data_IF_458454006824
#
_entry.id   IF_458454006824
#
_cell.length_a   1.000
_cell.length_b   1.000
_cell.length_c   1.000
_cell.angle_alpha   90.00
_cell.angle_beta   90.00
_cell.angle_gamma   90.00
#
_symmetry.space_group_name_H-M   'P 1'
#
loop_
_entity.id
_entity.type
_entity.pdbx_description
1 polymer ?
#
# COMPACT_ATOMS: atom_id res chain seq x y z
N UNK A 1 -22.19 -4.31 -8.19
CA UNK A 1 -23.00 -4.99 -9.13
C UNK A 1 -22.57 -5.95 -9.88
N UNK A 2 -21.30 -5.41 -10.60
CA UNK A 2 -20.87 -6.15 -11.86
C UNK A 2 -20.26 -7.33 -11.56
N UNK A 3 -19.01 -7.00 -10.25
CA UNK A 3 -18.17 -8.06 -9.59
C UNK A 3 -19.15 -9.30 -9.36
N UNK A 4 -20.01 -8.81 -8.51
CA UNK A 4 -21.06 -9.64 -7.78
C UNK A 4 -21.85 -10.98 -8.64
N UNK A 5 -21.83 -10.45 -10.07
CA UNK A 5 -22.54 -11.06 -10.91
C UNK A 5 -21.89 -11.93 -11.76
N UNK A 6 -20.94 -11.36 -12.00
CA UNK A 6 -19.63 -12.18 -12.54
C UNK A 6 -19.22 -13.82 -11.71
N UNK A 7 -19.27 -13.49 -10.28
CA UNK A 7 -18.69 -14.35 -9.34
C UNK A 7 -19.71 -15.26 -9.30
N UNK A 8 -21.22 -15.06 -9.42
CA UNK A 8 -22.38 -15.66 -9.59
C UNK A 8 -22.55 -16.66 -10.97
N UNK A 9 -21.93 -16.09 -12.01
CA UNK A 9 -21.97 -16.27 -13.43
C UNK A 9 -20.47 -17.72 -12.86
N UNK A 10 -19.72 -17.33 -12.81
CA UNK A 10 -17.98 -18.03 -12.84
C UNK A 10 -18.70 -19.19 -11.66
N UNK A 11 -19.62 -19.29 -10.80
CA UNK A 11 -20.07 -20.23 -9.98
C UNK A 11 -20.95 -21.71 -10.39
N UNK A 12 -21.90 -20.53 -11.32
CA UNK A 12 -22.58 -21.87 -12.51
C UNK A 12 -21.95 -22.04 -13.50
N UNK A 13 -20.53 -21.86 -13.92
CA UNK A 13 -20.14 -22.23 -14.79
C UNK A 13 -19.16 -23.46 -13.74
N UNK A 14 -18.82 -23.41 -12.87
CA UNK A 14 -17.58 -23.92 -12.36
C UNK A 14 -18.30 -25.24 -11.93
N UNK A 15 -20.07 -24.98 -11.21
CA UNK A 15 -20.84 -26.26 -10.67
C UNK A 15 -20.86 -27.19 -12.47
N UNK A 16 -21.33 -26.57 -13.67
CA UNK A 16 -21.41 -27.01 -14.45
C UNK A 16 -20.42 -28.18 -15.63
N UNK A 17 -19.51 -28.00 -14.51
CA UNK A 17 -17.98 -28.44 -15.17
C UNK A 17 -17.30 -29.57 -13.97
N UNK A 18 -18.48 -29.87 -13.11
CA UNK A 18 -18.56 -30.58 -11.98
C UNK A 18 -17.55 -30.39 -10.70
N UNK A 19 -17.25 -28.94 -11.15
CA UNK A 19 -16.39 -28.55 -9.65
C UNK A 19 -17.00 -27.67 -8.74
N UNK A 20 -16.19 -27.20 -7.36
CA UNK A 20 -17.07 -26.60 -6.50
C UNK A 20 -17.95 -24.92 -7.11
N UNK A 21 -18.97 -24.69 -6.07
CA UNK A 21 -19.93 -23.70 -6.93
C UNK A 21 -18.71 -22.77 -6.28
N UNK A 22 -18.15 -22.23 -5.64
CA UNK A 22 -17.50 -21.08 -4.97
C UNK A 22 -16.39 -21.07 -5.83
N UNK A 23 -15.66 -19.87 -6.19
CA UNK A 23 -14.45 -19.02 -6.44
C UNK A 23 -13.62 -18.47 -5.26
N UNK A 24 -12.43 -18.27 -5.91
CA UNK A 24 -11.23 -17.77 -5.23
C UNK A 24 -10.95 -16.61 -5.96
N UNK A 25 -10.78 -15.13 -5.01
CA UNK A 25 -10.59 -13.90 -5.47
C UNK A 25 -9.18 -13.67 -5.22
N UNK A 26 -8.49 -13.29 -6.36
CA UNK A 26 -6.96 -12.69 -6.37
C UNK A 26 -6.99 -11.55 -6.53
N UNK A 27 -6.25 -10.35 -5.45
CA UNK A 27 -6.04 -9.26 -6.03
C UNK A 27 -4.73 -9.08 -5.88
N UNK A 28 -4.01 -7.70 -6.58
CA UNK A 28 -2.48 -7.66 -6.28
C UNK A 28 -2.95 -5.84 -6.39
N UNK A 29 -1.69 -5.57 -5.46
CA UNK A 29 -2.06 -3.93 -5.15
C UNK A 29 -3.16 -3.54 -4.67
N UNK A 30 -3.36 -2.41 -5.54
CA UNK A 30 -5.17 -1.73 -5.57
C UNK A 30 -5.91 -2.53 -5.58
N UNK A 31 -6.02 -3.73 -6.37
CA UNK A 31 -6.87 -4.71 -6.64
C UNK A 31 -7.64 -5.71 -4.99
N UNK A 32 -6.71 -5.71 -4.33
CA UNK A 32 -6.70 -6.01 -3.19
C UNK A 32 -7.94 -5.16 -2.15
N UNK A 33 -7.49 -3.75 -2.54
CA UNK A 33 -8.45 -3.12 -1.47
C UNK A 33 -9.93 -3.08 -1.74
N UNK A 34 -9.93 -3.32 -3.50
CA UNK A 34 -11.52 -3.38 -3.96
C UNK A 34 -11.91 -4.73 -3.48
N UNK A 35 -11.19 -5.96 -3.62
CA UNK A 35 -11.82 -6.83 -3.02
C UNK A 35 -12.39 -7.00 -2.02
N UNK A 36 -11.27 -6.95 -0.87
CA UNK A 36 -11.49 -6.64 0.67
C UNK A 36 -12.80 -5.41 1.09
N UNK A 37 -13.01 -4.50 0.00
CA UNK A 37 -14.00 -3.32 0.34
C UNK A 37 -15.77 -4.34 0.31
N UNK A 38 -15.19 -5.24 -1.26
CA UNK A 38 -16.61 -5.70 -1.55
C UNK A 38 -16.72 -6.84 -0.92
N UNK A 39 -16.06 -7.21 -0.09
CA UNK A 39 -15.86 -8.64 0.70
C UNK A 39 -16.32 -8.29 2.43
N UNK A 40 -16.17 -7.33 2.65
CA UNK A 40 -16.29 -6.42 3.85
C UNK A 40 -17.40 -5.64 4.09
N UNK A 41 -17.57 -4.60 2.74
CA UNK A 41 -18.75 -4.07 3.19
C UNK A 41 -19.65 -3.85 1.99
N UNK A 42 -19.89 -4.82 0.99
CA UNK A 42 -20.97 -4.75 0.09
C UNK A 42 -21.62 -6.01 -0.33
N UNK A 43 -21.17 -6.93 0.14
CA UNK A 43 -22.11 -8.54 0.18
C UNK A 43 -22.13 -8.94 1.50
N UNK A 44 -23.65 -9.94 2.31
CA UNK A 44 -23.86 -10.26 3.14
C UNK A 44 -22.93 -11.22 3.33
N UNK A 45 -22.84 -12.02 4.79
CA UNK A 45 -21.95 -13.31 4.78
C UNK A 45 -22.44 -14.50 4.47
N UNK A 46 -24.17 -14.71 4.13
CA UNK A 46 -24.74 -15.47 3.72
C UNK A 46 -24.36 -15.79 1.50
N UNK A 47 -24.35 -14.54 1.16
CA UNK A 47 -23.47 -14.50 0.01
C UNK A 47 -22.13 -15.33 0.00
N UNK A 48 -20.99 -14.46 1.18
CA UNK A 48 -19.76 -15.42 0.67
C UNK A 48 -19.93 -16.64 1.04
N UNK A 49 -20.58 -17.05 1.93
CA UNK A 49 -20.55 -18.57 2.35
C UNK A 49 -21.16 -19.65 1.33
N UNK A 50 -21.61 -18.72 0.10
CA UNK A 50 -22.06 -19.40 -0.88
C UNK A 50 -21.16 -19.50 -1.83
N UNK A 51 -20.69 -18.41 -1.85
CA UNK A 51 -19.74 -18.39 -3.45
C UNK A 51 -18.51 -17.82 -3.36
N UNK A 52 -18.11 -17.23 -2.20
CA UNK A 52 -16.46 -17.41 -2.20
C UNK A 52 -15.73 -18.41 -1.25
N UNK A 53 -14.82 -18.98 -2.04
CA UNK A 53 -13.84 -19.99 -1.37
C UNK A 53 -12.71 -19.29 -0.67
N UNK A 54 -11.97 -18.67 -1.36
CA UNK A 54 -10.93 -17.52 -0.01
C UNK A 54 -10.83 -16.10 -0.97
N UNK A 55 -10.31 -15.67 -0.08
CA UNK A 55 -9.45 -14.31 -0.65
C UNK A 55 -7.84 -14.38 -1.20
N UNK A 56 -7.17 -14.33 -2.03
CA UNK A 56 -6.13 -14.52 -2.03
C UNK A 56 -5.32 -12.67 -2.01
N UNK A 57 -4.62 -12.47 -0.95
CA UNK A 57 -4.21 -11.42 -1.55
C UNK A 57 -3.00 -10.93 -1.43
N UNK A 58 -2.27 -10.21 -2.95
CA UNK A 58 -1.04 -9.98 -3.19
C UNK A 58 -0.35 -8.49 -3.17
N UNK A 59 0.35 -8.40 -2.33
CA UNK A 59 0.80 -7.46 -2.04
C UNK A 59 -0.15 -5.66 -2.42
N UNK A 60 -0.79 -6.13 -0.84
CA UNK A 60 -1.76 -5.39 -0.76
C UNK A 60 -1.60 -4.00 -0.08
N UNK A 61 -2.14 -2.87 -0.46
CA UNK A 61 -1.46 -1.35 0.73
C UNK A 61 -2.64 -1.06 1.39
N UNK A 62 -2.91 -2.16 2.48
CA UNK A 62 -3.73 -1.56 3.51
C UNK A 62 -3.63 -0.74 4.33
N UNK A 63 -2.20 -0.47 4.61
CA UNK A 63 -1.86 0.78 5.56
C UNK A 63 -1.71 1.68 5.01
N UNK A 64 -1.61 2.24 3.50
CA UNK A 64 -1.46 2.97 2.29
C UNK A 64 0.03 2.69 1.70
N UNK A 65 0.01 4.17 1.31
CA UNK A 65 1.25 4.30 0.71
C UNK A 65 1.94 5.57 0.66
N UNK A 66 3.13 5.62 1.12
CA UNK A 66 3.68 6.97 1.26
C UNK A 66 4.16 7.52 0.24
N UNK A 67 4.85 6.60 -0.59
CA UNK A 67 5.12 7.12 -2.19
C UNK A 67 4.07 7.60 -3.15
N UNK A 68 2.69 7.73 -2.74
CA UNK A 68 1.29 8.44 -3.19
C UNK A 68 1.27 9.77 -3.04
N UNK A 69 1.30 9.84 -1.54
CA UNK A 69 1.84 11.61 -1.24
C UNK A 69 2.53 12.00 -2.22
N UNK A 70 3.95 11.32 -2.31
CA UNK A 70 4.80 12.27 -3.15
C UNK A 70 4.25 12.45 -4.63
N UNK A 71 3.92 11.47 -5.25
CA UNK A 71 3.11 11.78 -6.61
C UNK A 71 2.18 12.82 -6.69
N UNK A 72 1.43 12.94 -5.53
CA UNK A 72 -0.21 13.85 -5.63
C UNK A 72 0.60 15.39 -5.74
N UNK A 73 1.51 15.40 -4.29
CA UNK A 73 2.34 16.52 -4.15
C UNK A 73 2.84 17.29 -5.54
N UNK A 74 3.06 16.16 -6.35
CA UNK A 74 3.76 16.88 -7.86
C UNK A 74 5.64 16.72 -7.79
N UNK A 75 5.80 16.32 -6.80
CA UNK A 75 7.58 16.20 -6.57
C UNK A 75 8.16 15.22 -7.61
N UNK A 76 7.81 14.44 -8.29
CA UNK A 76 8.47 13.21 -9.43
C UNK A 76 7.48 13.19 -10.52
N UNK A 77 8.38 12.97 -12.01
CA UNK A 77 7.62 12.26 -13.11
C UNK A 77 7.25 10.54 -12.63
N UNK A 78 6.37 10.55 -13.17
CA UNK A 78 5.55 9.40 -12.54
C UNK A 78 6.50 8.26 -13.48
N UNK A 79 6.58 7.03 -12.83
CA UNK A 79 7.74 6.04 -13.15
C UNK A 79 7.06 5.42 -14.17
N UNK A 80 6.30 4.88 -14.06
CA UNK A 80 5.09 4.24 -15.34
C UNK A 80 4.94 4.88 -16.56
N UNK A 81 5.44 5.87 -16.54
CA UNK A 81 5.16 7.02 -17.77
C UNK A 81 6.26 7.75 -17.92
N UNK A 82 7.75 7.65 -18.63
CA UNK A 82 8.70 8.21 -18.23
C UNK A 82 8.70 9.63 -19.62
N UNK A 83 7.89 9.74 -19.72
CA UNK A 83 7.60 11.11 -20.96
C UNK A 83 6.61 12.00 -20.14
N UNK A 84 5.95 11.67 -18.98
CA UNK A 84 5.25 12.49 -18.64
C UNK A 84 6.25 13.72 -17.57
N UNK A 85 5.73 14.92 -17.70
CA UNK A 85 6.81 15.84 -17.11
C UNK A 85 5.78 16.32 -15.25
N UNK A 86 6.88 15.83 -14.60
CA UNK A 86 6.30 16.38 -12.78
C UNK A 86 4.92 17.04 -12.96
N UNK A 87 4.93 18.15 -13.92
CA UNK A 87 3.12 18.89 -13.53
C UNK A 87 2.39 18.28 -14.42
N UNK A 88 2.52 17.75 -15.66
CA UNK A 88 2.02 16.73 -16.15
C UNK A 88 1.32 15.59 -15.16
N UNK A 89 2.38 14.69 -14.48
CA UNK A 89 1.92 13.92 -13.51
C UNK A 89 1.40 14.78 -12.72
N UNK A 90 1.01 15.71 -11.72
CA UNK A 90 0.27 16.15 -11.06
C UNK A 90 -0.87 16.66 -11.48
N UNK A 91 -1.40 17.09 -12.56
CA UNK A 91 -2.70 16.99 -13.65
C UNK A 91 -2.77 15.27 -13.52
N UNK A 92 -2.54 14.38 -13.62
CA UNK A 92 -3.11 13.18 -13.95
C UNK A 92 -3.31 12.78 -12.87
N UNK A 93 -2.44 12.69 -11.57
CA UNK A 93 -2.45 11.88 -10.60
C UNK A 93 -3.94 12.22 -9.79
N UNK A 94 -3.90 14.01 -10.35
CA UNK A 94 -5.25 14.26 -9.49
C UNK A 94 -6.42 14.21 -9.96
N UNK A 95 -6.61 13.49 -10.86
CA UNK A 95 -8.03 12.62 -11.58
C UNK A 95 -7.95 11.18 -11.26
N UNK A 96 -6.81 10.46 -10.25
CA UNK A 96 -6.86 9.04 -10.39
C UNK A 96 -7.35 9.06 -8.97
N UNK A 97 -8.28 8.70 -8.64
CA UNK A 97 -9.14 8.26 -7.46
C UNK A 97 -8.63 6.77 -6.56
N UNK A 98 -8.33 6.11 -7.16
CA UNK A 98 -7.57 5.23 -6.68
C UNK A 98 -6.30 5.83 -6.01
N UNK A 99 -5.67 6.48 -6.23
CA UNK A 99 -4.19 7.09 -5.81
C UNK A 99 -4.93 7.67 -4.27
N UNK A 100 -5.78 8.38 -4.24
CA UNK A 100 -6.30 8.84 -3.11
C UNK A 100 -7.10 7.71 -2.36
N UNK A 101 -7.13 6.59 -2.50
CA UNK A 101 -7.70 5.42 -1.61
C UNK A 101 -6.07 5.02 -0.90
N UNK A 102 -5.47 4.60 -2.02
CA UNK A 102 -4.05 4.40 -1.65
C UNK A 102 -3.17 5.31 -0.04
N UNK A 103 -3.50 6.28 0.05
CA UNK A 103 -2.96 7.19 0.96
C UNK A 103 -2.61 6.57 2.39
N UNK A 104 -2.17 7.13 2.97
CA UNK A 104 -1.52 6.31 4.20
C UNK A 104 -2.95 6.95 5.41
N UNK A 105 -3.32 5.63 6.09
CA UNK A 105 -4.40 5.23 6.56
C UNK A 105 -4.18 5.81 8.28
N UNK A 106 -5.01 6.71 8.68
CA UNK A 106 -4.72 6.82 9.89
C UNK A 106 -5.32 5.54 10.97
N UNK A 107 -6.24 5.56 10.24
CA UNK A 107 -7.26 4.56 11.64
C UNK A 107 -6.88 2.14 11.03
N UNK A 108 -5.83 2.49 10.41
CA UNK A 108 -5.01 1.24 10.44
C UNK A 108 -3.73 1.02 11.04
N UNK A 109 -4.15 1.15 12.46
CA UNK A 109 -2.22 0.80 13.04
C UNK A 109 -1.73 -0.22 12.57
N UNK A 110 -0.06 0.05 12.35
CA UNK A 110 1.05 -0.51 11.86
C UNK A 110 0.80 -1.67 12.83
N UNK A 111 0.73 -2.68 12.55
CA UNK A 111 1.12 -3.94 13.26
C UNK A 111 2.81 -3.96 13.20
N UNK A 112 3.22 -3.92 14.64
CA UNK A 112 4.41 -3.85 15.58
C UNK A 112 4.76 -5.53 15.10
N UNK A 113 5.60 -5.37 14.14
CA UNK A 113 6.24 -7.12 13.57
C UNK A 113 6.65 -7.64 15.56
N UNK A 114 6.01 -8.58 15.69
CA UNK A 114 6.14 -9.57 16.25
C UNK A 114 7.50 -10.47 15.84
N UNK A 115 8.50 -9.91 16.42
CA UNK A 115 9.63 -11.44 16.31
C UNK A 115 10.31 -10.93 17.71
N UNK A 116 10.69 -12.31 18.07
CA UNK A 116 11.35 -12.95 19.28
C UNK A 116 10.81 -12.25 20.43
N UNK A 117 11.01 -13.79 21.30
CA UNK A 117 10.57 -14.03 23.03
C UNK A 117 11.75 -13.37 23.48
N UNK A 118 11.44 -11.90 23.53
CA UNK A 118 12.15 -11.27 24.89
C UNK A 118 11.05 -10.09 25.23
N UNK A 119 10.89 -10.78 26.61
CA UNK A 119 9.94 -9.59 27.23
C UNK A 119 10.37 -8.39 27.91
N UNK A 120 9.77 -7.51 26.59
CA UNK A 120 10.13 -5.95 26.88
C UNK A 120 8.52 -5.77 26.29
N UNK A 121 7.48 -4.56 26.94
CA UNK A 121 6.83 -4.28 26.76
C UNK A 121 7.25 -3.09 25.79
N UNK A 122 7.62 -3.08 24.60
CA UNK A 122 6.99 -2.16 23.31
C UNK A 122 5.91 -1.54 23.59
N UNK A 123 5.26 -0.78 23.90
CA UNK A 123 4.09 0.10 23.68
C UNK A 123 3.77 0.39 22.17
N UNK A 124 2.43 0.17 22.09
CA UNK A 124 1.96 0.11 20.43
C UNK A 124 2.20 1.65 20.43
N UNK A 125 3.36 1.82 19.91
CA UNK A 125 3.47 3.00 18.81
C UNK A 125 2.26 3.88 18.14
N UNK A 126 1.71 4.35 19.19
CA UNK A 126 0.64 4.97 18.18
C UNK A 126 0.99 6.01 17.13
N UNK A 127 2.39 6.06 16.96
CA UNK A 127 2.87 6.94 15.70
C UNK A 127 2.12 6.41 14.41
N UNK A 128 1.47 7.37 14.20
CA UNK A 128 0.88 7.33 12.51
C UNK A 128 2.16 7.53 11.71
N UNK A 129 2.25 6.62 10.49
CA UNK A 129 3.50 6.78 9.74
C UNK A 129 3.69 8.63 9.74
N UNK A 130 5.23 9.15 9.96
CA UNK A 130 5.31 10.25 9.65
C UNK A 130 5.14 10.52 7.93
N UNK A 131 4.80 11.13 7.10
CA UNK A 131 4.06 11.31 5.65
C UNK A 131 5.06 12.15 5.21
N UNK A 132 5.43 12.74 6.23
CA UNK A 132 6.43 13.96 5.47
C UNK A 132 6.83 15.12 6.20
N UNK A 133 8.10 15.41 6.66
CA UNK A 133 8.42 16.67 7.11
C UNK A 133 8.75 17.70 6.86
N UNK A 134 8.23 18.88 6.77
CA UNK A 134 8.48 20.55 5.94
C UNK A 134 9.34 20.86 7.23
N UNK A 135 10.77 21.27 6.38
CA UNK A 135 11.80 21.93 7.50
C UNK A 135 11.90 23.01 7.85
N UNK A 136 11.66 24.26 6.70
CA UNK A 136 11.52 25.45 6.89
C UNK A 136 10.55 26.17 7.75
N UNK A 137 9.33 24.98 7.90
CA UNK A 137 8.45 25.29 8.42
C UNK A 137 8.09 24.27 9.96
N UNK A 138 9.47 23.63 10.16
CA UNK A 138 9.71 22.29 11.48
C UNK A 138 7.91 22.01 11.73
N UNK A 139 7.43 21.38 10.28
CA UNK A 139 5.71 20.93 10.81
C UNK A 139 5.84 19.61 9.85
N UNK A 140 5.52 18.19 10.92
CA UNK A 140 5.37 17.34 10.32
C UNK A 140 4.21 16.82 10.02
N UNK A 141 3.89 16.14 9.15
CA UNK A 141 3.03 15.92 8.49
C UNK A 141 2.61 14.29 8.37
N UNK A 142 1.63 13.88 8.90
CA UNK A 142 0.74 12.20 9.54
C UNK A 142 -0.28 12.21 8.68
N UNK A 143 -1.01 11.02 8.57
CA UNK A 143 -1.89 10.64 7.80
C UNK A 143 -3.52 12.05 8.45
N UNK A 144 -2.51 12.05 9.68
CA UNK A 144 -4.50 13.24 9.76
C UNK A 144 -4.13 14.61 9.42
N UNK A 145 -2.89 15.26 9.28
CA UNK A 145 -2.72 16.47 8.97
C UNK A 145 -1.90 17.01 6.99
N UNK A 146 -1.75 15.52 6.82
CA UNK A 146 -1.20 15.79 4.76
C UNK A 146 -1.61 16.86 4.13
N UNK A 147 -3.00 17.10 4.15
CA UNK A 147 -3.92 18.04 3.83
C UNK A 147 -3.25 19.58 3.99
N UNK A 148 -2.22 19.69 4.88
CA UNK A 148 -1.95 20.99 5.17
C UNK A 148 -0.54 21.46 3.89
N UNK A 149 0.22 20.10 3.54
CA UNK A 149 0.96 20.85 2.57
C UNK A 149 0.04 21.15 0.66
N UNK A 150 -0.88 20.68 0.82
CA UNK A 150 -1.78 21.57 -0.44
C UNK A 150 -2.54 22.67 -0.20
N UNK A 151 -3.10 22.71 1.06
CA UNK A 151 -3.66 24.22 1.56
C UNK A 151 -2.30 25.70 1.45
N UNK A 152 -1.05 25.22 1.94
CA UNK A 152 -0.31 25.76 2.00
C UNK A 152 0.35 26.50 0.50
N UNK A 153 0.20 25.97 -0.32
CA UNK A 153 0.81 25.88 -1.67
C UNK A 153 -0.35 26.56 -2.33
N UNK A 154 -1.33 26.83 -2.10
CA UNK A 154 -2.59 27.27 -2.77
C UNK A 154 -3.65 26.06 -3.58
N UNK A 155 -3.18 24.86 -3.52
CA UNK A 155 -3.63 23.97 -4.16
C UNK A 155 -5.07 23.56 -3.37
N UNK A 156 -6.14 24.28 -3.55
CA UNK A 156 -6.98 24.15 -2.48
C UNK A 156 -8.55 22.64 -3.01
N UNK A 157 -8.57 22.81 -4.24
CA UNK A 157 -9.48 22.06 -4.89
C UNK A 157 -8.30 20.31 -4.51
N UNK A 158 -7.46 20.32 -4.72
CA UNK A 158 -6.90 19.04 -4.23
C UNK A 158 -6.68 18.18 -2.58
N UNK A 159 -6.64 19.65 -1.88
CA UNK A 159 -6.71 19.13 -0.67
C UNK A 159 -8.33 18.84 -0.19
N UNK A 160 -9.41 19.65 -0.67
CA UNK A 160 -10.83 19.28 -0.94
C UNK A 160 -11.22 17.53 -1.05
N UNK A 161 -10.15 17.17 -2.36
CA UNK A 161 -10.52 15.68 -2.45
C UNK A 161 -9.94 14.92 -1.28
N UNK A 162 -8.79 15.08 -1.48
CA UNK A 162 -7.71 14.27 -0.35
C UNK A 162 -8.35 14.88 1.23
N UNK A 163 -9.36 15.55 1.22
CA UNK A 163 -9.80 15.84 2.81
C UNK A 163 -11.14 14.79 2.63
N UNK A 164 -12.19 14.48 1.79
CA UNK A 164 -13.17 14.07 1.01
C UNK A 164 -12.47 12.71 1.36
N UNK A 165 -11.26 11.80 0.63
CA UNK A 165 -10.89 10.90 0.81
C UNK A 165 -10.49 10.38 1.45
N UNK A 166 -9.74 10.87 2.69
CA UNK A 166 -8.74 10.98 4.66
C UNK A 166 -10.30 10.83 5.30
N UNK A 167 -11.30 11.34 5.20
CA UNK A 167 -12.70 11.13 5.26
C UNK A 167 -13.58 10.18 5.44
N UNK A 168 -13.68 8.97 4.17
CA UNK A 168 -13.64 7.79 3.63
C UNK A 168 -12.98 6.77 4.31
N UNK A 169 -11.51 6.93 4.81
CA UNK A 169 -11.28 6.13 5.51
C UNK A 169 -11.49 5.71 6.84
N UNK A 170 -11.75 3.79 5.76
CA UNK A 170 -12.15 2.94 7.21
C UNK A 170 -11.31 2.48 7.73
N UNK A 171 -11.31 1.66 9.47
CA UNK A 171 -11.13 0.65 10.08
C UNK A 171 -10.47 -0.28 8.80
N UNK A 172 -9.25 -1.02 9.56
CA UNK A 172 -9.27 -2.04 8.73
C UNK A 172 -10.20 -3.04 8.99
N UNK A 173 -11.61 -3.54 8.13
CA UNK A 173 -12.14 -4.88 8.59
C UNK A 173 -11.55 -6.01 7.93
N UNK A 174 -11.99 -6.91 8.35
CA UNK A 174 -11.84 -8.76 7.78
C UNK A 174 -12.50 -9.12 6.87
N UNK A 175 -12.39 -10.29 5.50
CA UNK A 175 -13.16 -10.34 4.49
C UNK A 175 -14.49 -11.18 5.02
N UNK A 176 -14.13 -11.90 6.45
CA UNK A 176 -14.89 -13.00 7.17
C UNK A 176 -14.99 -14.44 5.95
N UNK A 177 -13.96 -14.40 4.83
CA UNK A 177 -13.82 -15.58 4.60
C UNK A 177 -11.95 -16.26 4.59
N UNK A 178 -12.05 -17.35 4.11
CA UNK A 178 -10.87 -18.04 4.22
C UNK A 178 -9.75 -16.82 3.44
N UNK A 179 -8.23 -16.74 3.99
CA UNK A 179 -7.39 -15.72 3.58
C UNK A 179 -6.19 -16.12 3.13
N UNK A 180 -5.86 -15.77 2.15
CA UNK A 180 -4.10 -16.42 1.86
C UNK A 180 -3.63 -14.83 1.23
N UNK A 181 -2.50 -14.27 2.30
CA UNK A 181 -1.83 -12.51 2.09
C UNK A 181 -0.31 -13.39 1.43
N UNK A 182 0.00 -12.40 0.60
CA UNK A 182 1.22 -13.01 0.14
C UNK A 182 2.10 -11.44 0.20
N UNK A 183 2.93 -11.12 0.50
CA UNK A 183 3.67 -9.99 0.49
C UNK A 183 4.81 -10.35 -0.09
N UNK A 184 5.52 -8.96 -0.67
CA UNK A 184 6.58 -8.98 -0.98
C UNK A 184 7.40 -7.76 -0.41
N UNK A 185 8.88 -8.28 0.20
CA UNK A 185 10.01 -7.36 0.75
C UNK A 185 11.12 -7.92 0.23
N UNK A 186 11.76 -6.46 0.21
CA UNK A 186 13.55 -6.85 0.14
C UNK A 186 14.07 -6.63 1.33
N UNK A 187 15.03 -6.61 1.95
CA UNK A 187 16.52 -6.35 2.95
C UNK A 187 16.94 -5.87 1.85
N UNK A 188 17.02 -4.34 1.86
CA UNK A 188 19.15 -3.93 1.76
C UNK A 188 20.28 -4.74 2.28
N UNK A 189 20.79 -5.70 1.35
CA UNK A 189 21.65 -6.24 2.11
C UNK A 189 22.92 -5.44 2.68
N UNK A 190 22.79 -3.74 2.07
CA UNK A 190 23.45 -2.55 3.08
C UNK A 190 22.92 -2.91 4.46
N UNK A 191 21.34 -3.04 4.83
CA UNK A 191 21.24 -2.17 5.85
C UNK A 191 20.74 -3.57 6.71
N UNK A 192 22.08 -4.33 6.48
CA UNK A 192 22.26 -5.49 7.54
C UNK A 192 23.90 -5.51 8.26
N UNK A 193 24.19 -4.11 8.05
CA UNK A 193 25.39 -3.78 8.50
C UNK A 193 25.06 -2.48 9.38
N UNK A 194 24.65 -1.89 9.26
CA UNK A 194 24.42 -0.33 10.20
C UNK A 194 23.02 -0.76 10.70
N UNK A 195 22.85 -0.29 12.11
CA UNK A 195 21.81 0.42 12.90
C UNK A 195 20.47 1.23 11.40
N UNK A 196 19.38 1.18 11.37
CA UNK A 196 18.35 1.85 10.80
C UNK A 196 18.39 2.89 9.98
N UNK A 197 19.49 2.93 9.16
CA UNK A 197 20.07 4.19 8.29
C UNK A 197 18.71 4.16 6.77
N UNK A 198 17.87 5.11 7.07
CA UNK A 198 17.50 5.01 5.89
C UNK A 198 17.98 5.60 4.59
N UNK A 199 18.26 5.20 3.46
CA UNK A 199 18.35 5.58 1.77
C UNK A 199 17.61 6.85 1.89
N UNK A 200 18.36 7.70 1.16
CA UNK A 200 18.09 8.63 1.21
C UNK A 200 17.81 9.24 -0.31
N UNK A 201 16.88 9.35 -1.21
CA UNK A 201 16.65 9.75 -2.58
C UNK A 201 16.49 11.50 -2.78
N UNK A 202 17.22 12.42 -3.56
CA UNK A 202 16.57 13.86 -3.78
C UNK A 202 16.66 13.59 -4.73
N UNK A 203 15.52 14.94 -5.08
CA UNK A 203 14.93 15.52 -5.89
C UNK A 203 15.31 16.74 -6.21
N UNK A 204 15.43 17.46 -7.34
CA UNK A 204 15.38 18.77 -7.56
C UNK A 204 14.85 19.58 -8.71
N UNK A 205 14.53 20.39 -8.50
CA UNK A 205 13.05 20.54 -9.46
C UNK A 205 14.12 21.41 -11.00
N UNK A 206 15.55 21.70 -11.23
CA UNK A 206 16.07 22.12 -11.85
C UNK A 206 17.16 21.66 -12.68
N UNK A 207 17.41 20.56 -12.57
CA UNK A 207 18.59 19.74 -13.09
C UNK A 207 18.57 18.03 -12.63
N UNK A 208 18.54 17.52 -13.67
CA UNK A 208 18.94 16.15 -13.49
C UNK A 208 19.99 15.83 -13.83
N UNK A 209 21.16 16.11 -13.01
CA UNK A 209 22.63 15.16 -13.01
C UNK A 209 22.60 15.42 -11.47
N UNK A 210 22.76 13.81 -11.08
CA UNK A 210 23.86 13.34 -10.92
C UNK A 210 23.07 11.52 -9.85
N UNK A 211 22.87 10.86 -10.85
CA UNK A 211 22.21 9.26 -10.45
C UNK A 211 23.54 9.13 -9.40
N UNK A 212 22.62 8.82 -8.46
CA UNK A 212 22.99 7.65 -7.53
C UNK A 212 22.35 5.89 -7.90
N UNK A 213 23.45 5.24 -8.19
CA UNK A 213 23.28 4.74 -9.05
C UNK A 213 22.71 2.88 -8.24
N UNK A 214 21.89 2.29 -9.14
CA UNK A 214 21.29 0.98 -8.29
C UNK A 214 19.92 0.46 -8.04
N UNK A 215 19.48 0.73 -8.89
CA UNK A 215 17.64 -0.53 -8.99
C UNK A 215 17.99 -1.23 -8.31
N UNK A 216 17.44 -1.52 -6.85
CA UNK A 216 17.40 -2.58 -5.65
C UNK A 216 15.94 -1.69 -4.96
N UNK A 217 14.77 -2.25 -4.79
CA UNK A 217 13.37 -2.39 -4.77
C UNK A 217 13.74 -1.62 -3.32
N UNK A 218 13.55 -0.03 -3.17
CA UNK A 218 13.65 0.77 -1.88
C UNK A 218 12.41 1.13 -1.95
N UNK A 219 11.42 1.46 -0.76
CA UNK A 219 10.47 1.67 -0.66
C UNK A 219 10.24 2.95 0.25
N UNK A 220 9.16 3.88 -0.35
CA UNK A 220 9.31 5.64 0.02
C UNK A 220 8.57 4.92 1.43
N UNK A 221 8.98 5.76 2.72
CA UNK A 221 8.19 5.57 4.29
C UNK A 221 8.60 7.05 4.94
N UNK A 222 8.98 7.98 4.06
CA UNK A 222 8.86 9.32 4.78
C UNK A 222 9.27 10.36 3.84
N UNK A 223 8.86 11.57 3.49
CA UNK A 223 9.16 12.49 2.40
C UNK A 223 10.09 13.56 3.15
N UNK A 224 10.78 14.10 2.77
CA UNK A 224 11.50 15.67 3.59
C UNK A 224 11.42 16.42 2.29
N UNK A 225 10.49 17.87 2.76
CA UNK A 225 10.86 18.93 1.84
C UNK A 225 12.04 20.14 2.71
N UNK A 226 12.84 20.15 1.59
CA UNK A 226 13.78 21.10 2.46
C UNK A 226 13.88 22.53 2.25
N UNK A 227 12.88 23.00 1.07
CA UNK A 227 13.00 24.19 0.22
C UNK A 227 12.95 25.22 1.64
N UNK A 228 12.64 26.58 0.98
CA UNK A 228 12.52 27.80 1.91
C UNK A 228 11.23 28.13 1.93
N UNK A 229 10.61 28.82 2.93
CA UNK A 229 9.24 29.42 3.17
C UNK A 229 8.80 30.48 1.54
N UNK A 230 7.21 29.89 1.73
CA UNK A 230 7.09 30.19 0.31
C UNK A 230 7.16 29.78 -1.10
N UNK A 231 8.05 28.99 -0.79
CA UNK A 231 8.48 27.62 -2.31
C UNK A 231 9.61 26.45 -1.66
N UNK A 232 8.48 26.20 -0.45
CA UNK A 232 9.61 24.45 0.25
C UNK A 232 9.36 23.75 -1.08
N UNK A 233 7.93 23.72 -1.51
CA UNK A 233 7.81 22.96 -2.98
C UNK A 233 8.44 22.69 -4.16
N UNK A 234 9.41 23.42 -3.98
CA UNK A 234 10.44 23.86 -5.44
C UNK A 234 11.89 23.44 -5.20
N UNK A 235 12.53 23.22 -3.94
CA UNK A 235 14.09 23.22 -3.86
C UNK A 235 14.14 21.94 -3.95
N UNK A 236 14.45 21.32 -2.73
CA UNK A 236 15.13 19.39 -2.54
C UNK A 236 14.15 18.78 -1.50
N UNK A 237 14.18 17.67 -1.99
CA UNK A 237 12.58 16.57 -1.88
C UNK A 237 13.57 15.45 -1.33
N UNK A 238 13.61 15.01 -0.06
CA UNK A 238 14.41 14.02 -0.16
C UNK A 238 13.15 12.62 0.48
N UNK A 239 13.14 11.55 -0.50
CA UNK A 239 12.49 10.43 0.04
C UNK A 239 13.83 9.69 0.83
N UNK A 240 13.07 9.28 2.40
CA UNK A 240 13.44 8.07 3.07
C UNK A 240 13.15 7.30 2.80
N UNK A 241 13.83 5.84 2.39
CA UNK A 241 13.44 4.41 1.90
C UNK A 241 13.62 3.93 3.28
N UNK A 242 12.49 2.59 3.30
CA UNK A 242 12.80 1.59 4.66
C UNK A 242 12.09 0.16 3.89
N UNK A 243 11.88 -0.77 4.61
CA UNK A 243 11.30 -2.33 4.06
C UNK A 243 10.06 -1.62 3.50
N UNK A 244 9.77 -2.62 2.41
CA UNK A 244 8.85 -2.95 1.26
C UNK A 244 9.05 -3.68 0.34
N UNK A 245 8.04 -3.46 -0.50
CA UNK A 245 8.40 -4.41 -1.99
C UNK A 245 8.66 -3.29 -3.07
N UNK A 246 9.34 -2.24 -2.70
CA UNK A 246 9.99 -1.35 -3.82
C UNK A 246 8.59 -0.28 -3.83
N UNK A 247 7.36 -0.46 -3.10
CA UNK A 247 6.55 0.59 -3.75
C UNK A 247 5.39 0.75 -2.04
N UNK A 248 5.36 0.15 -1.70
CA UNK A 248 4.10 -0.09 -0.15
C UNK A 248 5.23 -0.62 0.85
N UNK A 249 5.33 0.34 1.77
CA UNK A 249 5.80 0.07 3.04
C UNK A 249 5.85 -1.36 4.04
N UNK A 250 6.14 -2.13 4.28
CA UNK A 250 5.86 -3.38 5.06
C UNK A 250 4.94 -3.16 6.10
N UNK A 251 4.70 -2.50 6.52
CA UNK A 251 4.01 -1.74 7.85
C UNK A 251 2.26 -2.00 7.13
N UNK A 252 2.62 -1.45 6.08
CA UNK A 252 1.41 -1.28 5.42
C UNK A 252 0.70 -2.67 4.84
N UNK A 253 1.77 -3.41 3.63
CA UNK A 253 1.56 -5.10 3.75
C UNK A 253 1.51 -5.58 4.85
N UNK A 254 1.76 -5.55 5.72
CA UNK A 254 1.83 -6.73 6.90
C UNK A 254 0.43 -5.56 7.39
N UNK A 255 -0.08 -4.89 7.19
CA UNK A 255 -1.42 -4.78 8.79
C UNK A 255 -2.76 -5.94 8.06
N UNK A 256 -3.51 -6.74 6.95
CA UNK A 256 -4.19 -7.68 7.09
C UNK A 256 -3.59 -8.85 7.78
N UNK A 257 -2.35 -8.79 8.27
CA UNK A 257 -2.08 -10.17 9.21
C UNK A 257 -2.79 -10.51 10.77
N UNK A 258 -3.57 -8.62 10.79
CA UNK A 258 -4.15 -8.55 12.43
C UNK A 258 -5.48 -9.83 12.16
N UNK A 259 -5.96 -10.08 10.54
CA UNK A 259 -7.27 -10.52 10.53
C UNK A 259 -7.44 -11.74 11.09
N UNK A 260 -6.08 -12.75 11.47
CA UNK A 260 -5.62 -13.70 12.02
C UNK A 260 -6.72 -13.71 13.59
N UNK A 261 -6.91 -12.50 14.51
CA UNK A 261 -7.60 -12.31 15.44
C UNK A 261 -8.74 -11.52 15.08
N UNK A 262 -9.29 -11.03 13.52
CA UNK A 262 -10.77 -10.32 13.41
C UNK A 262 -11.86 -11.24 13.14
N UNK A 263 -11.23 -12.05 12.06
CA UNK A 263 -12.57 -13.51 11.95
C UNK A 263 -12.20 -14.48 12.44
N UNK A 264 -13.36 -15.65 12.43
CA UNK A 264 -13.60 -17.09 12.72
C UNK A 264 -12.74 -17.62 11.54
N UNK A 265 -13.24 -17.62 10.36
CA UNK A 265 -11.99 -18.61 8.98
C UNK A 265 -10.52 -18.12 8.69
N UNK A 266 -9.89 -19.09 8.36
CA UNK A 266 -8.42 -18.99 8.19
C UNK A 266 -8.18 -17.81 7.88
N UNK A 267 -6.95 -17.53 8.50
CA UNK A 267 -6.24 -16.72 7.45
C UNK A 267 -3.89 -16.81 7.33
N UNK A 268 -3.75 -16.94 6.21
CA UNK A 268 -2.43 -17.67 6.24
C UNK A 268 -1.58 -16.81 5.67
N UNK A 269 -0.42 -16.20 5.78
CA UNK A 269 0.52 -15.39 5.76
C UNK A 269 1.86 -15.70 5.19
N UNK A 270 2.33 -14.70 3.96
CA UNK A 270 3.36 -15.36 3.52
C UNK A 270 4.38 -14.45 2.90
N UNK A 271 5.58 -14.24 3.61
CA UNK A 271 6.54 -12.99 3.44
C UNK A 271 7.55 -13.56 2.30
N UNK A 272 7.20 -12.75 1.12
CA UNK A 272 8.79 -13.50 0.06
C UNK A 272 9.78 -12.55 -0.12
N UNK A 273 10.88 -12.93 0.70
CA UNK A 273 12.15 -11.81 0.71
C UNK A 273 12.75 -11.82 -1.15
N UNK A 274 13.17 -10.53 -1.18
CA UNK A 274 14.03 -10.85 -1.83
C UNK A 274 13.42 -10.49 -3.59
N UNK A 275 11.97 -10.12 -3.53
CA UNK A 275 10.88 -10.24 -4.42
C UNK A 275 10.37 -8.42 -4.54
N UNK A 276 9.82 -7.97 -5.63
CA UNK A 276 9.77 -6.58 -5.36
C UNK A 276 7.96 -6.23 -5.69
N UNK A 277 7.18 -5.62 -5.50
CA UNK A 277 5.73 -5.32 -5.42
C UNK A 277 5.03 -5.67 -6.92
N UNK A 278 5.84 -6.14 -8.01
CA UNK A 278 5.18 -6.38 -9.50
C UNK A 278 5.74 -7.93 -9.26
N UNK A 279 7.33 -8.19 -9.29
CA UNK A 279 7.95 -9.63 -10.00
C UNK A 279 7.05 -10.57 -8.65
N UNK A 280 6.75 -10.53 -7.84
CA UNK A 280 5.90 -11.32 -6.88
C UNK A 280 4.53 -11.86 -7.69
N UNK A 281 4.62 -11.68 -9.24
CA UNK A 281 3.22 -12.63 -9.62
C UNK A 281 4.06 -13.40 -10.83
N UNK A 282 5.71 -13.37 -11.09
CA UNK A 282 6.19 -14.47 -11.31
C UNK A 282 7.24 -15.09 -10.65
N UNK A 283 7.13 -14.84 -9.04
CA UNK A 283 7.90 -15.66 -8.20
C UNK A 283 7.22 -16.92 -8.27
N UNK A 284 8.50 -17.76 -8.13
CA UNK A 284 8.11 -19.48 -8.29
C UNK A 284 7.48 -20.00 -7.33
N UNK A 285 7.60 -18.91 -5.96
CA UNK A 285 7.47 -19.52 -4.69
C UNK A 285 5.87 -19.04 -4.46
N UNK A 286 5.88 -17.84 -4.94
CA UNK A 286 3.93 -17.54 -4.94
C UNK A 286 3.50 -18.42 -5.99
N UNK A 287 4.02 -19.01 -7.26
CA UNK A 287 3.02 -19.44 -8.57
C UNK A 287 2.76 -20.80 -7.74
N UNK A 288 3.96 -21.61 -7.05
CA UNK A 288 3.42 -22.93 -6.35
C UNK A 288 2.59 -23.08 -5.52
N UNK A 289 2.62 -22.31 -4.18
CA UNK A 289 1.95 -21.64 -3.43
C UNK A 289 0.23 -21.36 -3.94
N UNK A 290 0.16 -20.31 -4.49
CA UNK A 290 -1.26 -20.32 -5.71
C UNK A 290 -1.25 -21.52 -6.33
N UNK A 291 -0.84 -22.40 -6.82
CA UNK A 291 -1.39 -24.14 -7.40
C UNK A 291 -1.97 -24.76 -6.26
N UNK A 292 -1.49 -24.75 -5.27
CA UNK A 292 -1.27 -25.69 -3.87
C UNK A 292 -2.97 -25.24 -3.31
N UNK A 293 -3.14 -23.75 -3.26
CA UNK A 293 -4.54 -23.62 -3.03
C UNK A 293 -5.17 -23.54 -3.89
N UNK A 294 -5.17 -23.81 -5.26
CA UNK A 294 -6.18 -23.92 -6.27
C UNK A 294 -6.32 -24.94 -6.37
N UNK A 295 -5.54 -26.30 -6.42
CA UNK A 295 -5.79 -27.67 -6.64
C UNK A 295 -6.26 -28.22 -5.20
N UNK A 296 -5.55 -27.60 -4.13
CA UNK A 296 -6.57 -28.58 -2.75
C UNK A 296 -7.92 -28.45 -1.96
N UNK A 297 -8.50 -27.13 -3.50
CA UNK A 297 -10.30 -26.48 -2.79
C UNK A 297 -11.09 -27.48 -3.45
#
# INVERSE_FOLDING_TARGET
DKLKQLIEQASKTNKQGGNSNRVHLLGHGLGCLFINHFLADFVTEQWKAQFIESFISVSGPYGGNVGVFGQLAGLKEWNLLPSISAFETELVTNALAGLYWQLPNQNIPFASTSNTNEGNNEKQSNDLPIVAYVKCKNATLTAKNMTWAFTTTGRFQQAASLSKAVSAQTELKAPNVSAHIFIAYSIDKVSLNRSPQFMKKIYRKKKISDELSDEKATTPVQILFNGVDGTWQNEIVVELLGEGDGEIPIKSLRAPFAWKGMQKLPVSTSELQGTSHSAILSDSRFINSLLKILLDS
#
